data_IF_297392559385
#
_entry.id   IF_297392559385
#
_cell.length_a   1.000
_cell.length_b   1.000
_cell.length_c   1.000
_cell.angle_alpha   90.00
_cell.angle_beta   90.00
_cell.angle_gamma   90.00
#
_symmetry.space_group_name_H-M   'P 1'
#
loop_
_entity.id
_entity.type
_entity.pdbx_description
1 polymer ?
#
# COMPACT_ATOMS: atom_id res chain seq x y z
N UNK A 1 4.19 29.59 -6.46
CA UNK A 1 4.42 28.24 -7.34
C UNK A 1 3.91 27.72 -5.82
N UNK A 2 3.49 26.68 -5.93
CA UNK A 2 3.09 25.30 -4.96
C UNK A 2 4.57 24.22 -4.93
N UNK A 3 5.44 23.37 -4.70
CA UNK A 3 6.50 23.12 -4.83
C UNK A 3 5.27 21.68 -4.80
N UNK A 4 5.38 20.45 -5.38
CA UNK A 4 5.00 18.73 -5.21
C UNK A 4 5.21 18.61 -3.92
N UNK A 5 6.20 18.74 -3.47
CA UNK A 5 6.38 18.31 -1.93
C UNK A 5 4.69 18.74 -0.74
N UNK A 6 5.17 20.37 -1.05
CA UNK A 6 3.80 20.75 -0.46
C UNK A 6 2.58 20.35 -0.96
N UNK A 7 2.23 20.17 -2.46
CA UNK A 7 1.17 19.91 -2.76
C UNK A 7 0.67 18.39 -2.12
N UNK A 8 1.50 17.30 -1.73
CA UNK A 8 1.68 16.12 -1.36
C UNK A 8 1.03 16.26 0.20
N UNK A 9 1.73 17.04 0.47
CA UNK A 9 1.79 17.53 2.34
C UNK A 9 0.55 17.87 2.53
N UNK A 10 0.18 18.46 1.80
CA UNK A 10 -1.50 19.50 1.77
C UNK A 10 -2.58 18.01 1.61
N UNK A 11 -2.52 17.51 0.49
CA UNK A 11 -3.50 16.10 -0.12
C UNK A 11 -3.35 15.34 1.52
N UNK A 12 -1.82 14.89 1.96
CA UNK A 12 -2.45 13.92 3.13
C UNK A 12 -2.32 14.13 3.99
N UNK A 13 -2.35 15.63 4.41
CA UNK A 13 -3.21 16.21 6.11
C UNK A 13 -4.74 15.84 5.35
N UNK A 14 -5.66 16.42 4.79
CA UNK A 14 -6.53 16.06 4.24
C UNK A 14 -6.87 14.33 4.26
N UNK A 15 -6.61 13.61 4.03
CA UNK A 15 -6.49 11.89 4.20
C UNK A 15 -6.42 11.77 5.61
N UNK A 16 -5.56 12.28 6.37
CA UNK A 16 -5.38 11.86 7.47
C UNK A 16 -6.24 12.16 8.26
N UNK A 17 -6.60 13.78 8.30
CA UNK A 17 -7.60 14.22 8.97
C UNK A 17 -9.24 13.32 8.67
N UNK A 18 -9.32 12.45 7.77
CA UNK A 18 -10.50 12.09 7.11
C UNK A 18 -10.63 10.83 8.00
N UNK A 19 -9.84 10.30 8.53
CA UNK A 19 -9.24 8.42 9.10
C UNK A 19 -8.97 8.64 10.53
N UNK A 20 -9.06 9.79 11.25
CA UNK A 20 -8.65 9.81 12.86
C UNK A 20 -10.03 10.18 13.75
N UNK A 21 -9.92 9.55 14.83
CA UNK A 21 -11.00 10.37 15.64
C UNK A 21 -11.40 12.39 15.67
N UNK A 22 -10.48 12.39 15.99
CA UNK A 22 -9.91 13.48 16.29
C UNK A 22 -9.42 14.61 15.11
N UNK A 23 -9.99 14.90 14.13
CA UNK A 23 -9.55 15.59 13.27
C UNK A 23 -9.14 17.22 13.25
N UNK A 24 -9.62 17.88 14.49
CA UNK A 24 -10.02 18.94 14.82
C UNK A 24 -8.72 19.93 15.49
N UNK A 25 -8.39 18.26 16.46
CA UNK A 25 -6.89 18.45 17.33
C UNK A 25 -5.79 19.48 16.67
N UNK A 26 -5.42 20.43 16.95
CA UNK A 26 -4.03 21.18 16.86
C UNK A 26 -2.96 20.03 16.11
N UNK A 27 -1.87 20.17 15.52
CA UNK A 27 -0.98 19.01 15.40
C UNK A 27 0.33 18.97 16.30
N UNK A 28 0.03 19.68 17.40
CA UNK A 28 0.79 19.96 17.98
C UNK A 28 0.63 20.87 19.52
N UNK A 29 -1.02 20.50 20.10
CA UNK A 29 -1.00 21.19 21.10
C UNK A 29 -0.26 21.64 22.19
N UNK A 30 -1.06 23.24 22.16
CA UNK A 30 -0.17 23.85 23.75
C UNK A 30 -0.11 23.37 24.81
N UNK A 31 0.73 23.49 25.88
CA UNK A 31 0.93 22.95 27.36
C UNK A 31 1.83 22.04 27.13
N UNK A 32 2.65 21.22 25.80
CA UNK A 32 3.73 20.39 25.41
C UNK A 32 2.22 19.40 26.36
N UNK A 33 3.05 18.14 25.13
CA UNK A 33 3.08 16.30 25.95
C UNK A 33 2.51 15.45 25.21
N UNK A 34 2.38 16.25 23.64
CA UNK A 34 1.76 15.01 22.53
C UNK A 34 1.69 15.43 21.26
N UNK A 35 1.37 15.12 19.89
CA UNK A 35 1.04 15.71 18.74
C UNK A 35 0.04 14.99 18.81
N UNK A 36 -0.93 15.26 17.73
CA UNK A 36 -2.29 14.41 16.49
C UNK A 36 -1.53 13.47 16.20
N UNK A 37 -2.79 12.67 16.37
CA UNK A 37 -2.51 11.44 15.45
C UNK A 37 -2.67 11.65 14.18
N UNK A 38 -3.33 12.53 13.28
CA UNK A 38 -3.30 12.83 11.62
C UNK A 38 -2.02 13.38 11.10
N UNK A 39 -1.48 13.95 12.50
CA UNK A 39 -0.09 15.09 12.39
C UNK A 39 1.05 13.52 11.84
N UNK A 40 0.81 12.76 13.21
CA UNK A 40 2.21 11.92 13.11
C UNK A 40 1.75 11.34 11.75
N UNK A 41 0.43 10.98 10.99
CA UNK A 41 0.22 9.84 10.12
C UNK A 41 1.23 10.64 8.87
N UNK A 42 0.84 12.20 8.48
CA UNK A 42 1.63 12.71 7.55
C UNK A 42 3.09 12.99 7.97
N UNK A 43 3.72 12.69 9.17
CA UNK A 43 5.24 13.06 9.19
C UNK A 43 5.44 11.31 8.89
N UNK A 44 4.65 9.90 8.91
CA UNK A 44 5.69 9.17 8.67
C UNK A 44 5.26 8.61 6.85
N UNK A 45 4.51 9.57 6.13
CA UNK A 45 3.76 9.06 4.65
C UNK A 45 5.15 10.73 4.50
N UNK A 46 5.37 11.15 4.47
CA UNK A 46 6.64 12.30 4.26
C UNK A 46 7.84 11.66 4.47
N UNK A 47 8.09 10.61 5.64
CA UNK A 47 9.30 9.53 5.94
C UNK A 47 9.16 8.82 4.79
N UNK A 48 8.24 8.45 4.54
CA UNK A 48 8.57 7.33 3.17
C UNK A 48 8.37 7.95 1.51
N UNK A 49 7.57 9.32 1.68
CA UNK A 49 8.33 9.50 0.06
C UNK A 49 9.50 10.21 0.32
N UNK A 50 9.80 11.25 0.99
CA UNK A 50 11.75 11.32 1.45
C UNK A 50 12.34 10.14 1.04
N UNK A 51 11.97 8.95 1.56
CA UNK A 51 12.99 7.61 1.34
C UNK A 51 13.96 7.58 2.69
N UNK A 52 13.71 8.37 3.58
CA UNK A 52 15.01 8.45 4.70
C UNK A 52 14.50 7.66 5.87
N UNK A 53 15.92 7.86 6.24
CA UNK A 53 15.35 7.06 8.37
C UNK A 53 14.77 7.84 9.02
N UNK A 54 14.33 7.78 10.53
CA UNK A 54 13.48 8.60 11.22
C UNK A 54 14.15 10.03 11.54
N UNK A 55 14.83 9.81 11.81
CA UNK A 55 16.17 11.05 12.54
C UNK A 55 16.85 11.99 11.26
N UNK A 56 16.86 11.31 9.72
CA UNK A 56 17.34 11.76 8.50
C UNK A 56 15.76 12.79 8.12
N UNK A 57 14.43 12.20 8.28
CA UNK A 57 13.29 12.47 8.06
C UNK A 57 13.46 13.85 8.73
N UNK A 58 13.28 13.79 10.23
CA UNK A 58 13.33 14.65 10.98
C UNK A 58 13.74 16.21 10.79
N UNK A 59 15.57 15.45 10.41
CA UNK A 59 16.38 16.86 10.54
C UNK A 59 16.03 17.24 8.77
N UNK A 60 15.16 16.60 7.56
CA UNK A 60 15.46 17.24 6.30
C UNK A 60 13.92 18.52 6.61
N UNK A 61 13.13 17.56 7.26
CA UNK A 61 11.93 18.48 7.28
C UNK A 61 12.12 20.01 8.41
N UNK A 62 13.40 19.99 9.41
CA UNK A 62 13.42 21.43 9.98
C UNK A 62 13.68 22.43 8.98
N UNK A 63 14.27 22.09 7.76
CA UNK A 63 14.36 23.08 6.63
C UNK A 63 13.35 22.90 5.70
N UNK A 64 11.99 22.30 6.09
CA UNK A 64 11.08 22.96 5.11
C UNK A 64 9.84 23.50 5.90
N UNK A 65 9.84 24.49 6.48
CA UNK A 65 8.87 25.32 6.87
C UNK A 65 7.65 25.20 6.27
N UNK A 66 7.28 25.46 4.97
CA UNK A 66 6.52 25.60 4.23
C UNK A 66 5.73 23.84 4.20
N UNK A 67 6.02 23.35 4.29
CA UNK A 67 5.78 21.83 5.10
C UNK A 67 5.38 21.75 6.01
N UNK A 68 5.64 22.15 6.88
CA UNK A 68 5.44 22.32 8.57
C UNK A 68 4.18 22.89 8.60
N UNK A 69 4.23 24.41 8.17
CA UNK A 69 3.34 24.90 8.19
C UNK A 69 1.44 24.66 7.40
N UNK A 70 1.85 23.34 6.07
CA UNK A 70 0.62 22.90 6.03
C UNK A 70 0.27 21.04 7.26
N UNK A 71 1.32 21.40 8.00
CA UNK A 71 0.74 20.17 9.01
C UNK A 71 0.35 21.00 10.04
N UNK A 72 0.51 22.71 10.02
CA UNK A 72 0.56 23.47 11.38
C UNK A 72 1.51 22.77 12.33
N UNK A 73 2.34 22.33 12.42
CA UNK A 73 3.27 22.09 13.17
C UNK A 73 4.63 23.19 13.81
N UNK A 74 4.65 23.35 14.51
CA UNK A 74 5.77 24.48 15.16
C UNK A 74 6.89 23.86 15.84
N UNK A 75 6.88 22.43 16.26
CA UNK A 75 8.00 21.71 16.50
C UNK A 75 7.66 20.66 15.84
N UNK A 76 8.61 20.30 15.82
CA UNK A 76 8.91 18.37 15.63
C UNK A 76 8.90 17.47 16.54
N UNK A 77 8.63 16.16 16.61
CA UNK A 77 8.70 15.27 17.09
C UNK A 77 10.28 14.97 16.87
N UNK A 78 11.31 14.42 18.45
CA UNK A 78 12.11 13.85 17.99
C UNK A 78 12.29 12.72 17.63
N UNK A 79 13.28 11.93 16.82
CA UNK A 79 12.88 10.47 15.72
C UNK A 79 12.65 9.24 16.34
N UNK A 80 12.62 9.28 17.97
CA UNK A 80 12.55 8.22 19.13
C UNK A 80 10.86 8.38 19.10
N UNK A 81 10.60 9.63 19.04
CA UNK A 81 8.96 9.62 19.66
C UNK A 81 8.57 9.41 18.21
N UNK A 82 8.56 9.75 17.07
CA UNK A 82 8.27 9.52 15.69
C UNK A 82 8.26 8.03 15.53
N UNK A 83 9.13 7.36 15.58
CA UNK A 83 9.35 5.72 15.87
C UNK A 83 8.01 5.07 16.61
N UNK A 84 8.04 5.86 18.46
CA UNK A 84 7.19 4.92 18.61
C UNK A 84 5.51 5.17 18.67
N UNK A 85 5.23 6.25 17.72
CA UNK A 85 3.94 6.77 16.85
C UNK A 85 3.56 6.19 15.91
N UNK A 86 5.14 5.18 14.94
CA UNK A 86 4.70 4.38 14.45
C UNK A 86 4.34 2.92 15.01
N UNK A 87 4.28 2.69 16.02
CA UNK A 87 4.39 1.35 16.90
C UNK A 87 2.84 1.54 17.53
N UNK A 88 2.34 2.90 18.21
CA UNK A 88 1.21 3.01 18.88
C UNK A 88 -0.32 2.84 18.07
N UNK A 89 0.07 4.18 16.20
CA UNK A 89 -0.66 4.04 15.36
C UNK A 89 -1.58 2.54 15.02
N UNK A 90 -2.83 2.19 15.31
CA UNK A 90 -2.96 0.68 15.22
C UNK A 90 -3.18 0.51 13.95
N UNK A 91 -3.44 -0.62 13.53
CA UNK A 91 -2.98 -1.51 11.86
C UNK A 91 -4.43 -0.91 11.14
N UNK A 92 -5.19 -0.59 11.81
CA UNK A 92 -6.92 -0.37 11.63
C UNK A 92 -6.81 1.01 11.12
N UNK A 93 -6.02 2.16 11.30
CA UNK A 93 -6.05 3.42 10.82
C UNK A 93 -5.06 3.60 9.74
N UNK A 94 -3.91 2.87 9.92
CA UNK A 94 -3.05 2.88 8.79
C UNK A 94 -3.65 2.39 7.67
N UNK A 95 -4.65 1.25 7.60
CA UNK A 95 -5.28 0.68 6.34
C UNK A 95 -6.84 1.50 6.18
N UNK A 96 -7.32 2.31 6.95
CA UNK A 96 -8.44 3.03 6.55
C UNK A 96 -7.49 4.55 6.02
N UNK A 97 -6.39 4.76 6.45
CA UNK A 97 -5.34 6.14 5.35
C UNK A 97 -5.39 5.22 4.33
N UNK A 98 -4.75 4.15 3.96
CA UNK A 98 -5.01 3.52 2.25
C UNK A 98 -5.99 3.56 1.84
N UNK A 99 -7.03 3.12 2.40
CA UNK A 99 -8.76 3.62 1.61
C UNK A 99 -8.46 4.69 1.17
N UNK A 100 -8.47 5.75 1.97
CA UNK A 100 -9.09 6.99 1.87
C UNK A 100 -8.06 7.61 0.69
N UNK A 101 -6.94 7.18 0.67
CA UNK A 101 -5.79 7.44 -0.28
C UNK A 101 -6.44 7.17 -1.94
N UNK A 102 -7.19 6.06 -1.88
CA UNK A 102 -7.52 5.28 -3.35
C UNK A 102 -8.94 6.20 -3.45
N UNK A 103 -8.96 7.30 -4.07
CA UNK A 103 -10.20 7.77 -4.59
C UNK A 103 -11.14 7.71 -5.21
N UNK A 104 -10.63 6.70 -6.48
CA UNK A 104 -11.35 6.79 -7.55
C UNK A 104 -11.09 5.22 -7.36
N UNK A 105 -12.55 4.59 -7.46
CA UNK A 105 -12.37 2.89 -7.74
C UNK A 105 -13.51 2.79 -8.94
N UNK A 106 -12.85 2.25 -9.98
CA UNK A 106 -14.22 1.94 -11.34
C UNK A 106 -14.72 0.02 -11.23
N UNK A 107 -14.09 -0.32 -10.03
CA UNK A 107 -14.68 -1.83 -9.56
C UNK A 107 -13.87 -2.80 -10.47
N UNK A 108 -13.31 -2.56 -11.38
CA UNK A 108 -12.49 -3.36 -12.30
C UNK A 108 -10.94 -3.47 -11.29
N UNK A 109 -10.87 -4.86 -10.87
CA UNK A 109 -9.32 -4.49 -10.26
C UNK A 109 -8.63 -6.13 -10.70
N UNK A 110 -7.31 -5.75 -10.09
CA UNK A 110 -6.05 -6.78 -10.65
C UNK A 110 -5.45 -7.24 -9.75
N UNK A 111 -5.54 -8.54 -9.21
CA UNK A 111 -5.18 -8.75 -7.89
C UNK A 111 -3.52 -10.02 -8.11
N UNK A 112 -2.15 -9.32 -7.58
CA UNK A 112 -1.16 -10.32 -7.39
C UNK A 112 -0.50 -10.54 -6.61
N UNK A 113 0.34 -10.93 -6.52
CA UNK A 113 1.31 -11.03 -5.25
C UNK A 113 2.73 -11.09 -5.75
N UNK A 114 4.01 -10.11 -4.70
CA UNK A 114 5.34 -10.01 -4.81
C UNK A 114 6.29 -10.12 -3.90
N UNK A 115 7.18 -10.74 -4.01
CA UNK A 115 8.35 -10.53 -2.78
C UNK A 115 9.05 -9.26 -2.40
N UNK A 116 8.93 -8.71 -1.53
CA UNK A 116 9.57 -7.74 -0.29
C UNK A 116 10.71 -8.65 0.24
N UNK A 117 12.14 -7.49 0.20
CA UNK A 117 13.04 -8.06 0.99
C UNK A 117 13.21 -7.82 2.55
N UNK A 118 13.02 -8.36 3.36
CA UNK A 118 12.81 -8.05 4.65
C UNK A 118 13.70 -7.54 5.06
N UNK A 119 15.35 -7.62 4.40
CA UNK A 119 16.25 -7.05 5.06
C UNK A 119 17.03 -6.30 4.02
N UNK A 120 18.00 -5.32 3.84
CA UNK A 120 18.86 -4.51 3.21
C UNK A 120 20.23 -4.71 2.80
N UNK A 121 20.47 -6.34 3.01
CA UNK A 121 22.22 -6.61 2.44
C UNK A 121 22.07 -6.39 1.04
N UNK A 122 23.62 -5.84 1.21
CA UNK A 122 24.54 -5.31 -0.33
C UNK A 122 24.01 -6.47 -0.77
N UNK A 123 23.94 -6.38 -2.70
CA UNK A 123 24.16 -7.44 -3.56
C UNK A 123 25.27 -8.33 -2.49
N UNK A 124 26.57 -7.41 -3.30
CA UNK A 124 27.99 -8.31 -2.44
C UNK A 124 28.11 -9.25 -1.08
N UNK A 125 27.20 -8.30 -0.02
CA UNK A 125 27.48 -8.84 1.10
C UNK A 125 26.82 -10.46 0.92
N UNK A 126 25.14 -10.23 0.40
CA UNK A 126 24.19 -11.48 0.28
C UNK A 126 24.78 -12.56 0.03
N UNK A 127 25.91 -12.30 -1.50
CA UNK A 127 26.38 -13.21 -2.30
C UNK A 127 27.48 -13.73 -1.55
N UNK A 128 28.53 -13.18 -0.50
CA UNK A 128 29.67 -13.36 -0.19
C UNK A 128 29.20 -14.21 1.51
N UNK A 129 27.98 -14.23 1.94
CA UNK A 129 28.18 -14.62 3.18
C UNK A 129 26.37 -15.74 3.18
N UNK A 130 26.43 -16.32 1.48
CA UNK A 130 25.38 -17.49 1.67
C UNK A 130 23.96 -16.55 2.26
N UNK A 131 23.90 -15.17 2.15
CA UNK A 131 22.67 -14.54 3.04
C UNK A 131 21.00 -15.09 2.15
N UNK A 132 20.15 -15.58 3.12
CA UNK A 132 18.81 -16.01 2.27
C UNK A 132 17.80 -14.73 2.97
N UNK A 133 17.54 -13.77 1.91
CA UNK A 133 16.98 -12.73 2.06
C UNK A 133 15.44 -13.36 2.89
N UNK A 134 15.06 -12.75 3.88
CA UNK A 134 14.03 -13.18 4.19
C UNK A 134 12.64 -12.25 3.24
N UNK A 135 11.75 -12.84 2.14
CA UNK A 135 10.80 -12.12 1.78
C UNK A 135 9.38 -12.35 2.26
N UNK A 136 9.16 -10.55 2.28
CA UNK A 136 7.63 -10.81 2.68
C UNK A 136 6.98 -10.60 1.80
N UNK A 137 6.27 -12.02 2.08
CA UNK A 137 4.91 -11.58 0.48
C UNK A 137 3.33 -10.46 0.41
N UNK A 138 3.87 -9.83 -0.48
CA UNK A 138 2.56 -8.78 -0.56
C UNK A 138 1.62 -8.99 -1.57
N UNK A 139 0.86 -9.14 -0.85
CA UNK A 139 -0.30 -9.60 -2.43
C UNK A 139 -1.44 -7.90 -2.06
N UNK A 140 -1.38 -7.54 -3.35
CA UNK A 140 -2.10 -6.22 -3.60
C UNK A 140 -3.10 -5.92 -4.58
N UNK A 141 -4.59 -5.44 -4.50
CA UNK A 141 -5.26 -5.17 -5.13
C UNK A 141 -5.56 -3.76 -5.85
N UNK A 142 -5.45 -3.57 -6.70
CA UNK A 142 -5.53 -2.71 -8.11
C UNK A 142 -6.60 -2.32 -8.67
N UNK A 143 -6.79 -1.21 -8.55
CA UNK A 143 -7.64 -0.67 -9.43
C UNK A 143 -7.20 -0.73 -10.99
N UNK A 144 -7.82 -1.24 -12.07
CA UNK A 144 -7.07 -1.67 -13.02
C UNK A 144 -6.98 -0.19 -14.29
N UNK A 145 -8.06 0.70 -13.79
CA UNK A 145 -7.82 2.04 -15.07
C UNK A 145 -7.12 3.19 -14.34
N UNK A 146 -7.40 3.21 -12.94
CA UNK A 146 -6.81 4.54 -12.01
C UNK A 146 -5.29 4.10 -11.51
N UNK A 147 -5.17 2.67 -11.28
CA UNK A 147 -3.83 1.84 -10.57
C UNK A 147 -3.81 2.48 -9.03
N UNK A 148 -4.90 2.79 -8.57
CA UNK A 148 -4.93 3.08 -7.27
C UNK A 148 -4.75 1.82 -5.96
N UNK A 149 -4.12 1.90 -5.44
CA UNK A 149 -4.20 0.33 -4.35
C UNK A 149 -5.21 0.40 -3.35
N UNK A 150 -6.02 -0.16 -3.48
CA UNK A 150 -7.12 -0.57 -2.62
C UNK A 150 -7.09 -0.98 -1.62
N UNK A 151 -6.42 -2.43 -1.81
CA UNK A 151 -6.10 -2.93 -0.28
C UNK A 151 -4.75 -4.01 -0.71
N UNK A 152 -4.07 -3.88 0.48
CA UNK A 152 -3.14 -4.74 0.32
C UNK A 152 -3.15 -6.17 1.52
N UNK A 153 -2.51 -7.52 0.99
CA UNK A 153 -2.15 -8.04 2.59
C UNK A 153 -0.77 -8.88 2.49
N UNK A 154 -0.44 -8.57 3.81
CA UNK A 154 1.24 -9.39 3.95
C UNK A 154 1.25 -10.57 4.71
N UNK A 155 2.02 -11.29 4.20
CA UNK A 155 2.25 -12.26 4.99
C UNK A 155 4.14 -12.63 5.39
N UNK A 156 4.49 -13.53 6.15
CA UNK A 156 6.05 -14.09 6.34
C UNK A 156 5.81 -14.99 5.73
N UNK A 157 4.93 -15.88 5.63
CA UNK A 157 4.58 -17.65 5.61
C UNK A 157 4.89 -17.38 3.89
N UNK A 158 4.93 -18.46 3.41
CA UNK A 158 5.03 -19.38 2.08
C UNK A 158 3.35 -19.34 1.46
N UNK A 159 2.09 -18.87 2.58
CA UNK A 159 1.17 -19.60 2.11
C UNK A 159 0.77 -19.32 0.29
N UNK A 160 0.00 -19.86 -0.27
CA UNK A 160 -0.25 -20.19 -1.53
C UNK A 160 -1.52 -19.06 -1.81
N UNK A 161 -1.11 -18.10 -3.05
CA UNK A 161 -2.11 -17.50 -3.30
C UNK A 161 -3.39 -17.11 -3.41
N UNK A 162 -3.90 -19.18 -3.70
CA UNK A 162 -5.10 -19.36 -3.82
C UNK A 162 -5.95 -18.78 -2.47
N UNK A 163 -5.27 -19.03 -0.77
CA UNK A 163 -5.69 -18.53 0.12
C UNK A 163 -5.78 -17.47 0.55
N UNK A 164 -5.27 -16.47 0.13
CA UNK A 164 -4.96 -15.03 0.54
C UNK A 164 -6.07 -14.23 -0.65
N UNK A 165 -5.83 -14.79 -1.81
CA UNK A 165 -6.77 -14.17 -2.92
C UNK A 165 -8.20 -13.44 -1.83
N UNK A 166 -9.10 -15.09 -2.08
CA UNK A 166 -10.21 -14.72 -1.32
C UNK A 166 -10.66 -14.05 -0.18
N UNK A 167 -9.39 -13.65 0.65
CA UNK A 167 -9.81 -12.99 1.88
C UNK A 167 -9.48 -11.58 1.33
N UNK A 168 -8.64 -11.01 0.46
CA UNK A 168 -8.32 -9.62 -0.61
C UNK A 168 -9.78 -9.78 -0.45
N UNK A 169 -10.33 -10.33 -1.71
CA UNK A 169 -11.45 -9.98 -2.19
C UNK A 169 -12.76 -9.77 -1.56
N UNK A 170 -13.04 -10.77 -0.79
CA UNK A 170 -14.27 -10.79 0.48
C UNK A 170 -14.07 -9.26 1.37
N UNK A 171 -12.65 -8.87 1.48
CA UNK A 171 -12.68 -7.50 2.36
C UNK A 171 -13.39 -6.35 1.15
N UNK A 172 -12.96 -6.27 -0.01
CA UNK A 172 -13.48 -5.60 -1.59
C UNK A 172 -14.99 -5.63 -1.85
N UNK A 173 -15.79 -6.67 -1.06
CA UNK A 173 -16.41 -7.63 -1.94
C UNK A 173 -17.53 -6.20 -2.67
N UNK A 174 -18.06 -5.35 -1.90
CA UNK A 174 -19.01 -4.03 -2.26
C UNK A 174 -18.20 -3.08 -3.47
N UNK A 175 -17.10 -3.09 -3.60
CA UNK A 175 -16.40 -2.02 -4.44
C UNK A 175 -16.14 -2.39 -5.86
N UNK A 176 -16.07 -4.06 -6.28
CA UNK A 176 -15.72 -5.14 -7.20
C UNK A 176 -16.83 -5.34 -8.12
N UNK A 177 -17.22 -5.26 -8.86
CA UNK A 177 -17.58 -5.56 -10.59
C UNK A 177 -16.93 -6.94 -11.02
N UNK A 178 -15.44 -6.63 -11.35
CA UNK A 178 -14.37 -7.73 -11.96
C UNK A 178 -13.39 -7.75 -10.92
N UNK A 179 -12.65 -9.15 -11.08
CA UNK A 179 -11.54 -9.62 -10.33
C UNK A 179 -10.45 -10.24 -11.33
N UNK A 180 -9.56 -9.58 -11.62
CA UNK A 180 -8.51 -10.09 -12.58
C UNK A 180 -7.64 -10.93 -11.57
N UNK A 181 -7.25 -12.15 -12.21
CA UNK A 181 -5.78 -12.81 -11.33
C UNK A 181 -5.11 -13.50 -12.35
N UNK A 182 -3.92 -13.95 -11.71
CA UNK A 182 -3.01 -14.68 -13.00
C UNK A 182 -3.59 -16.78 -12.00
N UNK A 183 -3.53 -17.84 -13.37
CA UNK A 183 -3.63 -19.04 -12.79
C UNK A 183 -3.29 -19.60 -11.44
N UNK A 184 -2.57 -18.88 -10.60
CA UNK A 184 -2.21 -18.98 -9.74
C UNK A 184 -3.26 -19.04 -8.13
N UNK A 185 -4.38 -17.98 -8.92
CA UNK A 185 -5.66 -18.12 -8.36
C UNK A 185 -6.85 -19.01 -8.36
N UNK A 186 -6.77 -19.63 -9.33
CA UNK A 186 -7.19 -20.62 -10.19
C UNK A 186 -7.72 -21.82 -8.93
N UNK A 187 -8.97 -21.20 -8.33
CA UNK A 187 -9.64 -22.06 -7.17
C UNK A 187 -11.56 -22.05 -7.79
N UNK A 188 -11.85 -23.17 -7.50
CA UNK A 188 -13.17 -23.63 -8.22
C UNK A 188 -13.95 -22.63 -7.27
N UNK A 189 -13.74 -22.82 -5.82
CA UNK A 189 -14.48 -22.21 -4.74
C UNK A 189 -14.49 -20.57 -4.55
N UNK A 190 -13.09 -20.02 -5.08
CA UNK A 190 -12.93 -18.81 -5.27
C UNK A 190 -13.56 -18.04 -6.14
N UNK A 191 -13.76 -18.65 -7.60
CA UNK A 191 -14.64 -18.39 -8.17
C UNK A 191 -16.08 -18.36 -8.00
N UNK A 192 -16.54 -19.38 -7.26
CA UNK A 192 -17.77 -19.11 -6.47
C UNK A 192 -18.31 -18.46 -5.54
N UNK A 193 -17.36 -17.51 -4.70
CA UNK A 193 -17.21 -17.02 -4.27
C UNK A 193 -17.24 -15.61 -4.67
N UNK A 194 -16.72 -15.39 -5.57
CA UNK A 194 -16.46 -13.77 -6.80
C UNK A 194 -18.21 -13.93 -6.87
N UNK A 195 -18.36 -14.98 -7.81
CA UNK A 195 -19.81 -15.25 -8.25
C UNK A 195 -20.91 -14.68 -7.13
N UNK A 196 -21.08 -15.23 -6.28
CA UNK A 196 -22.08 -15.04 -5.49
C UNK A 196 -21.94 -13.80 -4.76
N UNK A 197 -21.34 -13.02 -4.97
CA UNK A 197 -20.82 -11.46 -4.94
C UNK A 197 -21.11 -10.57 -5.81
N UNK A 198 -21.53 -11.16 -6.66
CA UNK A 198 -21.58 -10.08 -8.12
C UNK A 198 -20.61 -9.93 -8.47
N UNK A 199 -19.47 -10.42 -8.71
CA UNK A 199 -18.12 -10.47 -9.16
C UNK A 199 -17.68 -10.76 -10.63
N UNK A 200 -17.36 -10.29 -11.48
CA UNK A 200 -16.78 -11.28 -12.80
C UNK A 200 -15.77 -11.78 -12.48
N UNK A 201 -15.41 -12.95 -12.12
CA UNK A 201 -13.87 -13.88 -11.92
C UNK A 201 -13.37 -13.56 -13.74
N UNK A 202 -12.49 -13.12 -14.36
CA UNK A 202 -10.96 -12.76 -14.90
C UNK A 202 -9.95 -13.13 -14.54
N UNK A 203 -10.31 -15.04 -14.27
CA UNK A 203 -8.98 -15.91 -13.76
C UNK A 203 -8.95 -17.13 -14.87
N UNK A 204 -7.48 -17.15 -15.55
CA UNK A 204 -7.53 -18.01 -16.51
C UNK A 204 -7.89 -19.51 -15.83
N UNK A 205 -8.25 -20.58 -15.93
CA UNK A 205 -8.32 -21.34 -16.08
C UNK A 205 -7.31 -22.05 -16.17
N UNK A 206 -6.31 -22.92 -15.04
CA UNK A 206 -5.05 -23.95 -15.38
C UNK A 206 -5.69 -25.07 -16.35
N UNK A 207 -4.61 -25.59 -17.17
CA UNK A 207 -5.20 -26.23 -18.64
C UNK A 207 -4.82 -27.51 -18.32
N UNK A 208 -5.96 -28.20 -17.92
CA UNK A 208 -5.94 -30.00 -17.15
C UNK A 208 -6.46 -30.59 -18.68
N UNK A 209 -7.55 -29.90 -19.16
CA UNK A 209 -8.69 -30.96 -20.17
C UNK A 209 -9.13 -29.91 -21.20
N UNK A 210 -9.41 -30.25 -22.17
CA UNK A 210 -10.24 -29.22 -23.55
C UNK A 210 -11.45 -28.63 -22.92
N UNK A 211 -11.84 -28.46 -21.73
CA UNK A 211 -12.90 -27.28 -21.59
C UNK A 211 -12.43 -26.51 -21.01
N UNK A 212 -10.96 -26.61 -20.49
CA UNK A 212 -10.32 -25.21 -19.58
C UNK A 212 -10.31 -24.37 -20.90
N UNK A 213 -9.55 -25.12 -22.05
CA UNK A 213 -9.18 -24.08 -23.13
C UNK A 213 -10.34 -23.81 -23.47
N UNK A 214 -11.50 -24.15 -23.61
CA UNK A 214 -12.87 -23.57 -24.53
C UNK A 214 -13.17 -22.44 -23.49
N UNK A 215 -13.22 -22.62 -21.90
CA UNK A 215 -13.26 -21.81 -21.24
C UNK A 215 -12.71 -20.40 -20.89
N UNK A 216 -11.25 -20.52 -21.52
CA UNK A 216 -10.26 -20.02 -21.44
C UNK A 216 -10.72 -18.65 -22.84
N UNK A 217 -10.79 -19.58 -23.69
CA UNK A 217 -11.10 -19.02 -25.37
C UNK A 217 -12.23 -17.69 -25.05
N UNK A 218 -12.88 -18.38 -24.18
CA UNK A 218 -14.55 -17.31 -23.90
C UNK A 218 -14.60 -16.43 -23.18
N UNK A 219 -13.02 -16.18 -22.22
CA UNK A 219 -12.70 -14.83 -22.11
C UNK A 219 -12.40 -13.85 -22.24
N UNK A 220 -13.31 -12.51 -21.86
CA UNK A 220 -13.36 -11.20 -22.37
C UNK A 220 -11.09 -11.17 -21.81
N UNK A 221 -10.41 -11.19 -23.35
CA UNK A 221 -9.31 -11.22 -23.04
C UNK A 221 -8.99 -9.79 -22.81
N UNK A 222 -8.81 -9.02 -23.67
CA UNK A 222 -8.89 -7.18 -23.16
C UNK A 222 -9.06 -6.96 -21.68
N UNK A 223 -10.05 -7.52 -21.04
CA UNK A 223 -10.58 -7.37 -19.56
C UNK A 223 -9.13 -8.08 -18.85
N UNK A 224 -9.56 -9.14 -19.29
CA UNK A 224 -7.96 -10.28 -18.14
C UNK A 224 -6.19 -9.79 -18.39
N UNK A 225 -6.36 -9.03 -19.99
CA UNK A 225 -4.78 -8.42 -20.18
C UNK A 225 -4.32 -7.21 -18.74
N UNK A 226 -5.61 -6.73 -18.46
CA UNK A 226 -5.36 -5.61 -17.41
C UNK A 226 -4.65 -6.25 -16.28
N UNK A 227 -4.97 -7.44 -16.26
CA UNK A 227 -4.32 -8.42 -15.05
C UNK A 227 -2.52 -7.32 -14.96
N UNK A 228 -2.23 -6.91 -15.86
CA UNK A 228 -0.42 -6.64 -15.94
C UNK A 228 -0.35 -5.40 -15.08
N UNK A 229 -1.35 -4.61 -15.18
CA UNK A 229 -1.56 -3.43 -14.56
C UNK A 229 -1.18 -3.56 -13.03
N UNK A 230 -1.47 -4.31 -11.98
CA UNK A 230 -0.69 -4.85 -10.75
C UNK A 230 0.82 -5.00 -10.72
N UNK A 231 1.15 -5.85 -11.80
CA UNK A 231 2.91 -5.41 -11.64
C UNK A 231 3.29 -4.35 -12.53
N UNK A 232 2.63 -3.60 -13.06
CA UNK A 232 3.24 -2.18 -13.11
C UNK A 232 2.97 -1.33 -12.27
N UNK A 233 2.33 -1.30 -11.10
CA UNK A 233 2.02 -0.79 -9.61
C UNK A 233 2.99 -1.17 -8.83
N UNK A 234 3.22 -2.89 -8.68
CA UNK A 234 4.68 -3.10 -7.93
C UNK A 234 5.88 -2.55 -8.51
N UNK A 235 5.99 -2.65 -9.68
CA UNK A 235 7.09 -2.16 -10.32
C UNK A 235 7.66 -0.74 -9.48
N UNK A 236 6.23 0.48 -10.25
CA UNK A 236 6.65 1.35 -9.89
C UNK A 236 6.74 1.76 -8.12
N UNK A 237 6.54 1.00 -7.41
CA UNK A 237 6.42 1.18 -5.72
C UNK A 237 8.37 0.81 -5.78
N UNK A 238 8.52 -0.09 -6.43
CA UNK A 238 10.15 -0.45 -5.84
C UNK A 238 10.87 0.23 -6.62
N UNK A 239 10.77 1.02 -7.36
CA UNK A 239 11.86 1.60 -8.09
C UNK A 239 11.60 3.80 -7.55
N UNK A 240 10.47 3.55 -6.72
CA UNK A 240 10.00 5.15 -6.28
C UNK A 240 10.12 4.81 -4.50
N UNK A 241 10.17 3.89 -3.84
CA UNK A 241 9.94 3.61 -2.71
C UNK A 241 10.37 2.39 -1.89
N UNK A 242 11.53 2.26 -3.02
CA UNK A 242 12.30 1.13 -2.57
C UNK A 242 12.17 -0.74 -3.00
N UNK A 243 12.62 -1.75 -2.67
CA UNK A 243 12.28 -3.45 -3.22
C UNK A 243 12.10 -3.66 -1.31
N UNK A 244 12.51 -3.11 -0.71
CA UNK A 244 12.48 -3.81 0.43
C UNK A 244 12.14 -2.65 1.98
N UNK A 245 11.26 -3.57 2.59
CA UNK A 245 11.21 -3.25 4.31
C UNK A 245 12.14 -2.64 5.12
N UNK A 246 11.98 -1.76 6.26
CA UNK A 246 13.18 -1.39 6.97
C UNK A 246 12.41 -1.42 8.36
N UNK A 247 11.61 -1.92 8.58
CA UNK A 247 10.93 -2.46 10.20
C UNK A 247 11.34 -3.97 10.31
N UNK A 248 11.55 -4.03 11.62
CA UNK A 248 12.16 -5.46 11.83
C UNK A 248 11.26 -6.46 12.47
N UNK A 249 10.09 -5.50 13.13
CA UNK A 249 8.62 -6.92 13.45
C UNK A 249 8.13 -6.82 12.36
N UNK A 250 7.94 -7.88 12.37
CA UNK A 250 6.56 -8.61 10.87
C UNK A 250 5.45 -7.61 11.22
N UNK A 251 4.89 -7.23 11.94
CA UNK A 251 3.53 -6.29 12.19
C UNK A 251 3.66 -5.33 11.77
N UNK A 252 5.01 -4.41 12.01
CA UNK A 252 5.41 -3.39 11.61
C UNK A 252 5.74 -3.42 9.91
N UNK A 253 6.51 -4.25 9.70
CA UNK A 253 6.52 -4.79 8.34
C UNK A 253 5.36 -4.33 7.57
N UNK A 254 4.36 -4.95 8.45
CA UNK A 254 3.16 -4.87 7.40
C UNK A 254 2.45 -3.64 7.14
N UNK A 255 2.69 -2.60 8.33
CA UNK A 255 2.36 -1.42 8.55
C UNK A 255 3.17 -0.74 7.52
N UNK A 256 4.64 -1.04 7.77
CA UNK A 256 5.55 -0.12 6.15
C UNK A 256 4.86 -0.42 4.87
N UNK A 257 4.62 -1.47 4.67
CA UNK A 257 3.97 -1.60 3.30
C UNK A 257 2.36 -1.56 3.40
N UNK A 258 1.79 -1.13 4.08
CA UNK A 258 0.37 -0.12 4.02
C UNK A 258 0.86 1.03 3.51
N UNK A 259 1.67 1.75 4.46
CA UNK A 259 2.00 3.21 4.00
C UNK A 259 2.51 3.49 2.89
N UNK A 260 3.44 2.62 2.34
CA UNK A 260 4.11 2.49 1.17
C UNK A 260 3.06 2.38 0.05
N UNK A 261 2.02 1.62 -0.02
CA UNK A 261 0.71 1.80 -0.74
C UNK A 261 -0.15 2.97 -0.84
N UNK A 262 0.21 3.26 0.61
CA UNK A 262 -0.65 4.70 0.50
C UNK A 262 0.35 6.16 0.31
N UNK A 263 1.51 6.41 -0.02
CA UNK A 263 2.52 6.99 -0.44
C UNK A 263 2.38 7.24 -2.12
N UNK A 264 2.53 5.74 -2.79
CA UNK A 264 2.29 5.41 -3.51
C UNK A 264 0.55 6.20 -4.54
N UNK A 265 -0.06 5.84 -3.49
CA UNK A 265 -1.57 6.56 -4.28
C UNK A 265 -1.30 8.04 -3.99
N UNK A 266 -1.07 8.75 -2.85
CA UNK A 266 -0.44 10.01 -2.73
C UNK A 266 -0.11 10.78 -3.69
N UNK A 267 1.26 10.10 -4.10
CA UNK A 267 1.95 10.67 -5.33
C UNK A 267 1.63 10.81 -6.77
N UNK A 268 0.53 10.00 -6.88
CA UNK A 268 -0.40 9.69 -8.39
C UNK A 268 -1.06 10.42 -7.61
N UNK A 269 -2.15 11.10 -7.16
CA UNK A 269 -3.29 11.99 -6.94
C UNK A 269 -2.69 13.48 -7.22
N UNK A 270 -1.18 13.57 -6.28
CA UNK A 270 -0.83 15.05 -7.01
C UNK A 270 -0.29 15.14 -8.55
N UNK A 271 0.27 13.76 -9.12
CA UNK A 271 0.65 14.06 -10.36
C UNK A 271 -0.17 14.02 -11.29
N UNK A 272 -1.31 13.34 -11.22
CA UNK A 272 -2.25 12.89 -12.52
C UNK A 272 -3.26 12.85 -11.35
N UNK A 273 -3.81 14.16 -11.22
CA UNK A 273 -5.51 14.64 -10.82
C UNK A 273 -6.41 14.28 -11.31
#
# INVERSE_FOLDING_TARGET
>A
MTSEIRLFTRVTVAKDKSVVANPDEPADPEGGGGFAEWAMLTVHALRIELGKSYRVAVDLLSEMPGVLEEIGLTRLPHYTVLRTWFERIPTKTWRAFLGASAEKRNGHAAIDSTGFDRDQPSRHYANRTNYRVRALKVTALVDVETLYITDIHSTTSKKHDAKIGPQVARRNASDLRSLAADCGYDAKAFRDELRENGIRPLIKHRIMNSLDHAHNARMDGDRYHQRSMSETVFSSIRRTLGSAVRARSWWLEFREMLLKATVYNLRRSVRYP
#
